data_IF_762394019162
#
_entry.id   IF_762394019162
#
_cell.length_a   1.000
_cell.length_b   1.000
_cell.length_c   1.000
_cell.angle_alpha   90.00
_cell.angle_beta   90.00
_cell.angle_gamma   90.00
#
_symmetry.space_group_name_H-M   'P 1'
#
loop_
_entity.id
_entity.type
_entity.pdbx_description
1 polymer ?
#
# COMPACT_ATOMS: atom_id res chain seq x y z
N UNK A 1 11.29 -3.06 25.72
CA UNK A 1 11.03 -4.76 24.97
C UNK A 1 9.56 -5.34 24.90
N UNK A 2 8.79 -5.78 24.00
CA UNK A 2 7.82 -6.55 24.46
C UNK A 2 8.32 -8.12 25.06
N UNK A 3 7.40 -8.41 26.23
CA UNK A 3 7.89 -9.35 26.92
C UNK A 3 7.67 -10.41 26.31
N UNK A 4 8.04 -11.49 25.02
CA UNK A 4 8.17 -12.14 24.42
C UNK A 4 7.64 -13.24 25.86
N UNK A 5 6.99 -14.46 25.60
CA UNK A 5 7.14 -15.77 26.04
C UNK A 5 8.21 -16.91 25.46
N UNK A 6 8.80 -17.76 26.74
CA UNK A 6 9.69 -18.34 25.97
C UNK A 6 9.68 -19.05 24.99
N UNK A 7 8.10 -19.81 24.62
CA UNK A 7 7.88 -20.35 23.42
C UNK A 7 7.43 -19.11 21.77
N UNK A 8 7.48 -17.96 21.86
CA UNK A 8 7.48 -17.03 21.29
C UNK A 8 9.34 -16.47 20.92
N UNK A 9 9.98 -16.68 22.12
CA UNK A 9 11.56 -16.58 21.86
C UNK A 9 11.91 -17.90 20.75
N UNK A 10 11.62 -18.83 21.36
CA UNK A 10 11.87 -19.83 19.96
C UNK A 10 11.44 -19.90 18.96
N UNK A 11 10.06 -19.70 18.78
CA UNK A 11 9.64 -19.06 17.30
C UNK A 11 10.59 -18.30 16.78
N UNK A 12 10.81 -16.99 17.11
CA UNK A 12 11.79 -16.23 16.71
C UNK A 12 12.95 -16.44 16.34
N UNK A 13 13.52 -17.44 17.23
CA UNK A 13 15.10 -17.79 16.30
C UNK A 13 14.70 -18.59 15.85
N UNK A 14 14.31 -19.60 15.81
CA UNK A 14 13.95 -20.12 14.78
C UNK A 14 13.63 -19.94 13.15
N UNK A 15 12.58 -18.96 13.42
CA UNK A 15 12.36 -18.07 11.74
C UNK A 15 13.53 -17.23 11.61
N UNK A 16 14.48 -17.23 12.48
CA UNK A 16 15.51 -16.51 12.27
C UNK A 16 16.59 -16.82 11.17
N UNK A 17 17.01 -18.20 11.95
CA UNK A 17 18.33 -19.35 11.50
C UNK A 17 17.48 -19.72 10.05
N UNK A 18 15.88 -19.77 10.01
CA UNK A 18 15.45 -20.02 8.62
C UNK A 18 15.93 -19.79 7.28
N UNK A 19 15.70 -18.29 7.76
CA UNK A 19 15.24 -17.43 6.30
C UNK A 19 16.68 -16.37 6.30
N UNK A 20 18.04 -16.12 7.52
CA UNK A 20 19.04 -15.11 7.27
C UNK A 20 19.68 -15.03 5.89
N UNK A 21 19.86 -15.93 5.66
CA UNK A 21 20.68 -15.73 4.42
C UNK A 21 19.84 -14.98 3.43
N UNK A 22 18.72 -15.26 3.25
CA UNK A 22 17.84 -15.07 2.10
C UNK A 22 17.69 -12.88 2.62
N UNK A 23 17.74 -12.75 3.45
CA UNK A 23 17.14 -11.35 4.47
C UNK A 23 18.57 -10.26 3.73
N UNK A 24 18.12 -9.01 3.00
CA UNK A 24 19.03 -7.86 2.87
C UNK A 24 19.86 -7.80 4.71
N UNK A 25 21.43 -7.93 4.11
CA UNK A 25 22.57 -7.06 5.13
C UNK A 25 21.65 -6.14 5.94
N UNK A 26 21.13 -5.35 5.44
CA UNK A 26 21.06 -4.05 6.54
C UNK A 26 19.37 -4.39 7.39
N UNK A 27 18.79 -5.59 6.82
CA UNK A 27 17.74 -6.44 7.47
C UNK A 27 17.57 -7.54 8.60
N UNK A 28 18.70 -8.05 8.48
CA UNK A 28 19.44 -9.63 8.98
C UNK A 28 19.37 -9.40 10.63
N UNK A 29 18.93 -8.27 11.33
CA UNK A 29 19.33 -7.75 12.71
C UNK A 29 18.04 -7.25 12.96
N UNK A 30 17.34 -6.63 12.02
CA UNK A 30 15.89 -5.89 12.31
C UNK A 30 15.16 -7.20 13.09
N UNK A 31 15.18 -7.45 14.50
CA UNK A 31 14.52 -7.95 15.55
C UNK A 31 13.38 -7.98 15.12
N UNK A 32 12.56 -6.97 14.47
CA UNK A 32 11.18 -6.53 14.39
C UNK A 32 10.94 -6.64 13.08
N UNK A 33 11.26 -7.03 12.22
CA UNK A 33 11.36 -7.81 10.92
C UNK A 33 10.74 -9.20 11.08
N UNK A 34 11.40 -9.55 11.82
CA UNK A 34 10.41 -11.17 11.67
C UNK A 34 9.67 -11.34 13.27
N UNK A 35 9.62 -10.44 14.14
CA UNK A 35 8.49 -10.34 14.89
C UNK A 35 7.13 -10.50 14.16
N UNK A 36 7.38 -9.09 13.23
CA UNK A 36 6.08 -8.72 12.82
C UNK A 36 5.51 -9.90 11.90
N UNK A 37 6.31 -10.27 11.12
CA UNK A 37 5.41 -11.76 10.10
C UNK A 37 5.00 -12.94 11.31
N UNK A 38 5.69 -13.10 12.56
CA UNK A 38 5.14 -14.44 13.25
C UNK A 38 3.86 -13.72 13.95
N UNK A 39 3.85 -12.55 14.27
CA UNK A 39 2.61 -11.92 14.95
C UNK A 39 1.31 -12.30 13.93
N UNK A 40 1.70 -11.75 12.88
CA UNK A 40 0.75 -11.97 11.78
C UNK A 40 0.31 -13.45 11.49
N UNK A 41 0.85 -14.36 11.82
CA UNK A 41 0.76 -16.01 11.63
C UNK A 41 0.42 -16.43 13.06
N UNK A 42 -0.10 -15.49 14.34
CA UNK A 42 0.18 -16.20 15.76
C UNK A 42 0.89 -17.07 16.34
N UNK A 43 2.44 -16.55 15.59
CA UNK A 43 4.23 -17.26 16.11
C UNK A 43 3.49 -18.74 15.33
N UNK A 44 3.06 -19.09 14.44
CA UNK A 44 3.26 -20.16 13.60
C UNK A 44 4.27 -19.93 12.60
N UNK A 45 5.37 -20.71 12.82
CA UNK A 45 6.55 -20.43 11.83
C UNK A 45 6.58 -20.76 10.65
N UNK A 46 5.93 -21.39 10.27
CA UNK A 46 6.26 -22.49 8.53
C UNK A 46 5.38 -21.30 8.16
N UNK A 47 3.86 -20.67 8.49
CA UNK A 47 3.07 -19.64 7.82
C UNK A 47 3.83 -18.37 7.78
N UNK A 48 4.58 -18.12 8.94
CA UNK A 48 5.46 -16.60 9.07
C UNK A 48 6.47 -16.51 8.22
N UNK A 49 7.36 -17.94 7.62
CA UNK A 49 8.09 -17.94 7.26
C UNK A 49 7.83 -17.82 5.67
N UNK A 50 6.85 -18.71 4.79
CA UNK A 50 6.16 -18.73 3.59
C UNK A 50 5.59 -16.73 3.38
N UNK A 51 5.25 -16.31 4.66
CA UNK A 51 4.82 -14.98 4.31
C UNK A 51 6.19 -14.32 4.28
N UNK A 52 7.26 -14.26 5.26
CA UNK A 52 8.39 -13.38 4.70
C UNK A 52 9.16 -13.27 3.68
N UNK A 53 9.55 -14.89 3.11
CA UNK A 53 10.08 -15.58 1.65
C UNK A 53 8.86 -14.74 0.66
N UNK A 54 7.60 -14.86 0.52
CA UNK A 54 6.70 -13.31 -0.42
C UNK A 54 7.16 -12.45 -0.24
N UNK A 55 7.47 -11.61 0.80
CA UNK A 55 7.65 -10.30 1.30
C UNK A 55 9.19 -9.91 0.19
N UNK A 56 9.61 -10.66 0.82
CA UNK A 56 11.53 -10.74 0.40
C UNK A 56 11.11 -10.67 -1.17
N UNK A 57 10.84 -11.50 -1.54
CA UNK A 57 10.66 -11.72 -3.10
C UNK A 57 9.98 -10.46 -4.01
N UNK A 58 9.27 -10.06 -3.08
CA UNK A 58 7.72 -8.98 -3.91
C UNK A 58 9.28 -7.86 -3.54
N UNK A 59 10.11 -7.30 -2.60
CA UNK A 59 10.62 -6.30 -2.39
C UNK A 59 11.65 -6.27 -3.44
N UNK A 60 12.17 -7.40 -3.67
CA UNK A 60 13.26 -7.93 -4.99
C UNK A 60 12.54 -7.30 -6.31
N UNK A 61 11.80 -8.01 -6.69
CA UNK A 61 11.03 -7.91 -7.57
C UNK A 61 10.01 -5.85 -8.04
N UNK A 62 10.30 -5.91 -7.25
CA UNK A 62 9.59 -4.41 -7.38
C UNK A 62 10.50 -3.09 -6.29
N UNK A 63 11.68 -3.24 -6.65
CA UNK A 63 12.68 -2.60 -6.09
C UNK A 63 12.55 -2.10 -4.85
N UNK A 64 12.01 -2.60 -4.09
CA UNK A 64 11.46 -1.66 -2.59
C UNK A 64 12.65 -1.21 -2.38
N UNK A 65 13.76 -2.02 -2.24
CA UNK A 65 14.89 -1.43 -0.95
C UNK A 65 15.40 0.05 -1.44
N UNK A 66 14.87 0.23 -2.83
CA UNK A 66 15.71 1.98 -3.28
C UNK A 66 14.79 2.68 -3.94
N UNK A 67 13.25 2.36 -3.04
CA UNK A 67 11.84 3.03 -4.28
C UNK A 67 12.29 4.57 -3.94
N UNK A 68 12.61 4.92 -2.16
CA UNK A 68 12.99 6.40 -2.04
C UNK A 68 13.88 6.86 -3.02
N UNK A 69 15.46 6.28 -3.73
CA UNK A 69 15.95 7.47 -4.08
C UNK A 69 15.55 6.92 -5.44
N UNK A 70 15.19 6.02 -6.21
CA UNK A 70 15.43 5.38 -7.65
C UNK A 70 13.51 5.73 -8.08
N UNK A 71 12.98 5.51 -7.42
CA UNK A 71 12.05 6.05 -7.58
C UNK A 71 11.55 7.20 -8.07
N UNK A 72 10.98 7.87 -8.98
CA UNK A 72 10.56 9.34 -8.93
C UNK A 72 8.88 9.36 -9.56
N UNK A 73 7.97 9.41 -8.82
CA UNK A 73 6.26 9.26 -8.95
C UNK A 73 6.18 10.18 -10.26
N UNK A 74 5.04 9.94 -11.11
CA UNK A 74 4.72 11.13 -11.66
C UNK A 74 3.99 12.02 -10.86
N UNK A 75 4.41 13.35 -11.53
CA UNK A 75 3.98 14.57 -10.97
C UNK A 75 2.84 14.80 -10.40
N UNK A 76 1.56 14.32 -11.27
CA UNK A 76 0.47 14.36 -10.89
C UNK A 76 0.39 13.17 -9.49
N UNK A 77 1.14 11.98 -9.73
CA UNK A 77 0.74 11.79 -7.92
C UNK A 77 1.40 12.46 -6.78
N UNK A 78 2.79 13.13 -7.09
CA UNK A 78 2.90 14.12 -5.95
C UNK A 78 2.08 15.37 -6.04
N UNK A 79 1.94 15.85 -6.72
CA UNK A 79 0.42 17.01 -6.46
C UNK A 79 -0.39 16.56 -5.84
N UNK A 80 -0.96 15.50 -6.56
CA UNK A 80 -2.69 15.59 -6.33
C UNK A 80 -3.19 14.89 -5.30
N UNK A 81 -2.57 13.73 -4.74
CA UNK A 81 -2.31 12.44 -4.13
C UNK A 81 -2.19 13.06 -2.05
N UNK A 82 -3.65 13.31 -1.91
CA UNK A 82 -3.38 13.76 -0.76
C UNK A 82 -3.31 13.32 0.73
N UNK A 83 -1.87 13.07 0.77
CA UNK A 83 -1.52 11.93 1.34
C UNK A 83 -0.03 12.63 2.51
N UNK A 84 -0.42 12.99 3.01
CA UNK A 84 0.86 13.67 3.89
C UNK A 84 1.38 13.67 5.10
N UNK A 85 2.69 13.48 5.48
CA UNK A 85 2.85 13.18 6.77
C UNK A 85 3.05 14.81 7.85
N UNK A 86 2.27 14.49 9.08
CA UNK A 86 1.91 16.07 9.63
C UNK A 86 3.20 15.98 10.67
N UNK A 87 4.14 14.56 11.19
CA UNK A 87 4.64 14.85 11.84
C UNK A 87 4.58 13.59 12.70
N UNK A 88 4.84 13.31 13.99
CA UNK A 88 4.55 12.38 14.95
C UNK A 88 3.93 12.51 15.65
N UNK A 89 2.99 11.42 16.74
CA UNK A 89 2.32 11.13 17.84
C UNK A 89 3.04 11.27 19.13
N UNK A 90 2.59 11.43 20.45
CA UNK A 90 3.15 11.24 21.58
C UNK A 90 4.09 9.75 21.97
N UNK A 91 3.91 9.25 20.99
CA UNK A 91 4.20 7.85 21.24
C UNK A 91 6.31 7.66 19.96
N UNK A 92 5.98 8.53 19.23
CA UNK A 92 6.97 8.70 18.42
C UNK A 92 6.50 8.27 16.66
N UNK A 93 5.43 7.66 16.97
CA UNK A 93 5.19 7.08 15.26
C UNK A 93 4.93 7.55 14.64
N UNK A 94 5.26 7.58 12.75
CA UNK A 94 4.50 8.54 12.23
C UNK A 94 3.25 8.95 12.21
N UNK A 95 2.91 10.01 11.79
CA UNK A 95 1.01 10.84 11.58
C UNK A 95 0.89 11.22 10.35
N UNK A 96 0.18 10.55 9.10
CA UNK A 96 -0.17 11.04 7.82
C UNK A 96 -1.79 11.28 8.15
N UNK A 97 -2.12 12.22 7.12
CA UNK A 97 -3.33 12.77 6.88
C UNK A 97 -3.85 12.15 5.86
N UNK A 98 -4.45 12.25 5.12
CA UNK A 98 -5.33 12.05 3.75
C UNK A 98 -6.53 12.60 3.60
N UNK A 99 -6.74 13.55 2.81
CA UNK A 99 -8.00 13.95 2.76
C UNK A 99 -8.58 13.49 1.53
N UNK A 100 -8.79 11.77 1.73
CA UNK A 100 -9.69 11.19 0.95
C UNK A 100 -11.09 11.65 -0.05
N UNK A 101 -11.82 12.07 1.08
CA UNK A 101 -13.10 12.54 0.54
C UNK A 101 -13.26 13.61 -0.38
N UNK A 102 -11.68 14.44 -1.03
CA UNK A 102 -11.63 15.11 -1.58
C UNK A 102 -11.07 15.09 -3.05
N UNK A 103 -9.88 13.75 -2.38
CA UNK A 103 -9.39 13.35 -3.93
C UNK A 103 -10.10 13.30 -4.89
N UNK A 104 -9.41 13.61 -5.60
CA UNK A 104 -9.96 13.79 -7.59
C UNK A 104 -9.10 12.24 -7.71
N UNK A 105 -9.67 10.56 -7.55
CA UNK A 105 -9.00 9.62 -7.39
C UNK A 105 -9.28 9.29 -9.53
N UNK A 106 -10.42 9.79 -10.03
CA UNK A 106 -10.98 9.54 -11.21
C UNK A 106 -10.02 10.28 -12.28
N UNK A 107 -9.25 11.39 -12.19
CA UNK A 107 -8.20 12.26 -12.78
C UNK A 107 -6.91 12.01 -12.16
N UNK A 108 -6.93 11.33 -11.31
CA UNK A 108 -5.40 10.52 -11.11
C UNK A 108 -5.31 9.21 -11.67
N UNK A 109 -6.34 8.58 -11.69
CA UNK A 109 -6.48 6.57 -12.66
C UNK A 109 -6.20 6.81 -14.33
N UNK A 110 -6.93 8.38 -14.49
CA UNK A 110 -6.80 9.10 -16.14
C UNK A 110 -5.38 9.94 -16.11
N UNK A 111 -4.77 9.96 -15.64
CA UNK A 111 -3.50 10.66 -15.65
C UNK A 111 -1.77 9.43 -15.51
N UNK A 112 -2.09 8.18 -14.98
CA UNK A 112 -1.21 7.36 -14.20
C UNK A 112 -1.48 6.04 -14.18
N UNK A 113 -0.97 5.12 -14.97
CA UNK A 113 -1.22 3.96 -14.76
C UNK A 113 -1.55 3.44 -13.19
N UNK A 114 -2.02 2.08 -13.12
CA UNK A 114 -2.75 2.12 -11.79
C UNK A 114 -1.50 1.89 -11.03
N UNK A 115 -0.61 0.80 -11.67
CA UNK A 115 0.32 0.55 -11.04
C UNK A 115 1.57 1.29 -10.30
N UNK A 116 1.73 2.37 -11.10
CA UNK A 116 2.36 3.29 -10.71
C UNK A 116 1.85 4.46 -9.58
N UNK A 117 0.85 4.46 -9.78
CA UNK A 117 -0.33 5.07 -8.35
C UNK A 117 -0.09 4.56 -7.51
N UNK A 118 -0.13 3.32 -7.39
CA UNK A 118 0.39 1.95 -5.99
C UNK A 118 1.42 2.65 -5.50
N UNK A 119 2.48 2.40 -6.32
CA UNK A 119 3.89 2.39 -6.57
C UNK A 119 4.32 3.77 -5.54
N UNK A 120 3.24 5.09 -5.73
CA UNK A 120 3.63 6.27 -5.08
C UNK A 120 3.37 6.15 -4.06
N UNK A 121 1.89 5.19 -4.04
CA UNK A 121 1.59 5.20 -2.14
C UNK A 121 2.76 4.62 -1.25
N UNK A 122 3.09 3.46 -1.81
CA UNK A 122 4.16 2.33 -1.36
C UNK A 122 5.27 2.98 -0.72
N UNK A 123 5.75 3.93 -2.08
CA UNK A 123 6.66 4.72 -1.38
C UNK A 123 6.53 5.76 0.03
N UNK A 124 5.32 6.11 -0.20
CA UNK A 124 4.89 7.04 1.21
C UNK A 124 4.81 5.84 2.38
N UNK A 125 4.67 4.85 2.13
CA UNK A 125 5.00 3.80 3.10
C UNK A 125 6.52 3.64 3.70
N UNK A 126 7.39 3.08 2.29
CA UNK A 126 9.00 2.91 2.99
C UNK A 126 9.10 4.57 3.70
N UNK A 127 8.70 5.56 3.11
CA UNK A 127 9.33 7.31 3.57
C UNK A 127 9.30 6.63 5.40
N UNK A 128 8.03 6.68 5.58
CA UNK A 128 7.56 6.41 6.71
C UNK A 128 8.36 5.09 8.22
N UNK A 129 8.18 3.79 7.20
CA UNK A 129 9.72 3.52 7.64
C UNK A 129 10.87 3.72 7.83
N UNK A 130 11.71 4.70 7.30
CA UNK A 130 12.41 5.40 7.18
C UNK A 130 12.48 6.55 8.48
N UNK A 131 11.11 7.07 8.28
CA UNK A 131 10.81 7.99 9.61
C UNK A 131 11.11 7.45 10.96
N UNK A 132 10.46 6.11 10.82
CA UNK A 132 10.33 5.57 12.18
C UNK A 132 11.58 5.08 12.50
N UNK A 133 13.08 4.94 11.54
CA UNK A 133 14.37 3.90 12.21
C UNK A 133 14.57 5.63 12.51
N UNK A 134 14.76 6.97 12.05
CA UNK A 134 15.22 8.06 12.55
C UNK A 134 14.99 8.49 14.05
N UNK A 135 13.38 7.91 13.96
CA UNK A 135 12.52 8.53 15.08
C UNK A 135 12.94 7.60 16.17
N UNK A 136 12.92 6.45 15.62
CA UNK A 136 13.93 5.48 17.18
C UNK A 136 15.02 5.72 17.75
N UNK A 137 15.79 6.36 16.83
CA UNK A 137 17.46 6.99 17.55
C UNK A 137 17.24 7.76 18.15
N UNK A 138 16.51 8.77 18.08
CA UNK A 138 15.79 10.11 18.30
C UNK A 138 15.61 10.35 20.14
N UNK A 139 14.17 9.20 20.32
CA UNK A 139 13.98 8.53 21.26
C UNK A 139 14.52 7.57 22.31
N UNK A 140 15.86 7.61 21.64
CA UNK A 140 16.35 6.16 22.45
C UNK A 140 14.83 4.60 22.25
N UNK A 141 13.74 4.87 21.80
CA UNK A 141 12.76 3.66 21.75
C UNK A 141 12.56 2.84 20.26
N UNK A 142 12.63 1.77 20.08
CA UNK A 142 11.33 1.39 19.01
C UNK A 142 10.13 1.83 18.53
N UNK A 143 10.49 2.43 17.32
CA UNK A 143 9.30 3.08 16.55
C UNK A 143 8.74 2.07 15.91
N UNK A 144 8.00 1.10 15.33
CA UNK A 144 7.69 0.29 14.53
C UNK A 144 6.10 0.44 13.67
N UNK A 145 5.45 1.28 14.10
CA UNK A 145 4.00 1.31 13.79
C UNK A 145 3.61 2.77 13.54
N UNK A 146 2.79 3.46 12.49
CA UNK A 146 2.38 4.71 11.96
C UNK A 146 0.78 4.76 12.17
N UNK A 147 0.40 6.10 12.93
CA UNK A 147 -1.33 6.38 13.04
C UNK A 147 -1.23 6.96 11.06
N UNK A 148 -2.76 6.52 10.94
CA UNK A 148 -2.74 7.38 9.94
C UNK A 148 -4.51 7.75 10.22
N UNK A 149 -5.13 8.76 9.50
CA UNK A 149 -5.74 10.00 9.42
C UNK A 149 -6.75 10.08 8.09
N UNK A 150 -7.91 9.54 7.82
CA UNK A 150 -8.56 9.66 6.77
C UNK A 150 -9.77 10.53 6.73
N UNK A 151 -9.88 11.39 6.14
CA UNK A 151 -10.80 12.17 5.97
C UNK A 151 -11.68 11.99 5.02
N UNK A 152 -12.85 11.86 4.95
CA UNK A 152 -13.88 11.26 4.08
C UNK A 152 -14.75 12.52 3.62
N UNK A 153 -14.75 13.60 4.12
CA UNK A 153 -15.02 15.18 3.39
C UNK A 153 -15.00 15.02 2.43
N UNK A 154 -16.99 15.34 2.28
CA UNK A 154 -16.46 15.87 0.39
C UNK A 154 -16.62 14.12 0.04
N UNK A 155 -16.98 13.22 0.36
CA UNK A 155 -17.18 11.88 -0.33
C UNK A 155 -18.18 11.40 -0.60
N UNK A 156 -18.22 10.98 -2.24
CA UNK A 156 -20.07 10.97 -2.83
C UNK A 156 -19.94 9.75 -3.36
N UNK A 157 -21.65 9.34 -3.47
CA UNK A 157 -22.16 8.27 -4.23
C UNK A 157 -20.92 7.95 -5.42
N UNK A 158 -20.40 9.00 -6.14
CA UNK A 158 -19.76 8.20 -7.42
C UNK A 158 -18.29 8.52 -6.98
N UNK A 159 -17.74 8.69 -6.13
CA UNK A 159 -17.07 8.47 -5.83
C UNK A 159 -16.76 7.19 -5.31
N UNK A 160 -17.56 6.53 -4.61
CA UNK A 160 -17.88 5.44 -3.41
C UNK A 160 -18.01 4.08 -4.51
N UNK A 161 -18.71 5.00 -5.84
CA UNK A 161 -18.86 3.90 -6.75
C UNK A 161 -17.98 3.74 -7.76
N UNK A 162 -16.93 4.49 -7.90
CA UNK A 162 -15.84 4.80 -9.02
C UNK A 162 -14.89 3.01 -8.76
N UNK A 163 -15.43 2.04 -10.16
CA UNK A 163 -14.62 0.89 -9.95
C UNK A 163 -13.23 1.09 -10.14
N UNK A 164 -12.47 1.91 -10.84
CA UNK A 164 -11.27 1.80 -11.37
C UNK A 164 -10.56 2.21 -9.92
N UNK A 165 -11.17 3.06 -9.11
CA UNK A 165 -10.56 3.27 -7.94
C UNK A 165 -10.77 2.15 -6.96
N UNK A 166 -11.92 1.70 -6.90
CA UNK A 166 -12.16 0.24 -5.99
C UNK A 166 -10.86 -0.35 -6.01
N UNK A 167 -10.77 -1.24 -7.68
CA UNK A 167 -9.86 -2.07 -7.54
C UNK A 167 -8.47 -1.28 -8.01
N UNK A 168 -8.44 -0.26 -7.41
CA UNK A 168 -6.33 0.03 -7.32
C UNK A 168 -6.57 0.45 -5.33
N UNK A 169 -7.68 0.53 -4.75
CA UNK A 169 -7.50 0.04 -3.32
C UNK A 169 -7.79 -1.05 -2.95
N UNK A 170 -8.46 -2.08 -3.82
CA UNK A 170 -8.13 -3.51 -3.18
C UNK A 170 -7.05 -3.99 -3.39
N UNK A 171 -5.99 -3.56 -5.02
CA UNK A 171 -4.97 -4.13 -5.33
C UNK A 171 -3.99 -3.29 -4.03
N UNK A 172 -4.02 -2.07 -3.82
CA UNK A 172 -3.23 -1.21 -2.33
C UNK A 172 -3.08 -2.13 -1.20
N UNK A 173 -4.53 -2.62 -0.66
CA UNK A 173 -4.96 -3.58 0.74
C UNK A 173 -4.35 -4.67 0.70
N UNK A 174 -4.02 -5.66 -0.77
CA UNK A 174 -3.73 -6.85 -0.94
C UNK A 174 -2.41 -6.62 0.02
N UNK A 175 -1.32 -5.77 -1.09
CA UNK A 175 -0.58 -5.28 -1.14
C UNK A 175 -0.08 -4.90 0.46
N UNK A 176 -0.32 -4.26 1.38
CA UNK A 176 -0.81 -3.62 2.30
C UNK A 176 -0.41 -4.64 3.62
N UNK A 177 -1.42 -5.30 3.36
CA UNK A 177 -1.55 -6.88 4.40
C UNK A 177 -0.48 -8.01 3.57
N UNK A 178 -0.30 -8.21 3.09
CA UNK A 178 1.22 -9.48 2.61
C UNK A 178 2.55 -8.44 3.33
N UNK A 179 2.24 -7.16 2.94
CA UNK A 179 3.99 -6.70 3.05
C UNK A 179 4.08 -5.98 4.49
N UNK A 180 2.80 -5.10 5.05
CA UNK A 180 3.25 -4.73 6.16
C UNK A 180 2.31 -4.64 7.31
N UNK A 181 3.08 -6.01 7.58
CA UNK A 181 1.94 -6.79 8.96
C UNK A 181 2.15 -5.65 10.25
N UNK A 182 1.46 -5.90 11.01
CA UNK A 182 1.82 -5.06 12.57
C UNK A 182 2.28 -3.77 12.14
N UNK A 183 2.06 -3.14 11.15
CA UNK A 183 2.72 -1.56 10.85
C UNK A 183 1.86 -0.49 11.38
N UNK A 184 0.33 -0.76 11.35
CA UNK A 184 -0.71 0.11 11.52
C UNK A 184 -0.31 0.49 13.48
N UNK A 185 -0.47 0.92 13.89
CA UNK A 185 -1.26 1.52 15.53
C UNK A 185 -2.42 1.79 15.33
N UNK A 186 -2.83 2.89 14.56
CA UNK A 186 -4.33 3.60 14.23
C UNK A 186 -5.01 4.03 13.44
N UNK A 187 -5.61 3.73 12.95
CA UNK A 187 -6.09 4.23 11.68
C UNK A 187 -7.65 5.33 12.32
N UNK A 188 -7.61 6.43 12.22
CA UNK A 188 -8.50 7.08 12.55
C UNK A 188 -9.22 7.54 11.28
N UNK A 189 -10.75 7.42 11.00
CA UNK A 189 -11.51 7.61 9.31
C UNK A 189 -12.36 8.69 10.47
N UNK A 190 -12.27 9.98 9.60
CA UNK A 190 -13.29 10.85 10.27
C UNK A 190 -14.08 11.04 9.35
N UNK A 191 -15.28 12.22 9.60
CA UNK A 191 -16.04 12.41 8.50
C UNK A 191 -16.75 11.68 7.90
N UNK A 192 -16.78 10.00 8.26
CA UNK A 192 -17.68 8.77 7.46
C UNK A 192 -19.03 9.66 7.09
N UNK A 193 -19.60 9.35 5.55
CA UNK A 193 -20.81 9.16 5.36
C UNK A 193 -21.45 7.90 5.06
N UNK A 194 -22.46 7.94 5.11
CA UNK A 194 -23.00 6.75 4.15
C UNK A 194 -22.51 5.84 3.09
N UNK A 195 -21.67 6.63 2.58
CA UNK A 195 -21.05 6.51 1.04
C UNK A 195 -19.55 5.49 1.22
N UNK A 196 -19.15 6.16 2.41
CA UNK A 196 -17.94 5.13 2.96
C UNK A 196 -18.11 4.11 3.38
N UNK A 197 -19.25 3.96 4.23
CA UNK A 197 -19.72 2.65 4.22
C UNK A 197 -19.95 1.88 3.10
N UNK A 198 -20.39 2.08 1.90
CA UNK A 198 -20.53 1.63 0.79
C UNK A 198 -19.01 0.50 0.34
N UNK A 199 -18.06 1.73 0.06
CA UNK A 199 -16.66 1.33 -0.78
C UNK A 199 -15.99 0.55 0.97
N UNK A 200 -16.17 0.76 2.03
CA UNK A 200 -15.53 0.16 3.20
C UNK A 200 -16.10 -1.18 3.36
N UNK A 201 -17.35 -1.53 2.96
CA UNK A 201 -18.21 -3.06 3.15
C UNK A 201 -17.26 -3.83 1.69
N UNK A 202 -16.69 -2.96 0.98
CA UNK A 202 -15.76 -4.38 -0.41
C UNK A 202 -14.07 -4.26 0.50
N UNK A 203 -13.89 -3.65 1.20
CA UNK A 203 -12.83 -3.77 1.69
C UNK A 203 -12.25 -4.30 2.75
N UNK A 204 -13.36 -4.49 3.84
CA UNK A 204 -13.17 -5.18 5.06
C UNK A 204 -12.90 -6.18 5.02
N UNK A 205 -13.57 -7.40 4.07
CA UNK A 205 -12.72 -8.64 3.68
C UNK A 205 -11.22 -8.80 3.61
N UNK A 206 -10.40 -7.75 3.15
CA UNK A 206 -9.21 -7.92 2.90
C UNK A 206 -8.54 -7.96 3.80
N UNK A 207 -8.75 -7.10 4.67
CA UNK A 207 -8.21 -6.21 6.04
C UNK A 207 -8.24 -7.82 7.15
N UNK A 208 -7.04 -7.89 7.61
CA UNK A 208 -6.72 -8.95 9.04
C UNK A 208 -7.90 -8.81 10.39
N UNK A 209 -8.31 -9.35 10.94
CA UNK A 209 -8.81 -8.88 12.30
C UNK A 209 -7.50 -8.32 12.81
N UNK A 210 -6.46 -8.21 12.79
CA UNK A 210 -5.73 -7.07 13.96
C UNK A 210 -5.63 -6.05 12.90
N UNK A 211 -5.40 -5.47 12.15
CA UNK A 211 -5.39 -4.17 11.19
C UNK A 211 -7.40 -4.07 11.57
N UNK A 212 -8.40 -4.79 11.77
CA UNK A 212 -9.75 -4.03 11.61
C UNK A 212 -9.78 -3.77 12.94
N UNK A 213 -9.26 -4.22 14.21
CA UNK A 213 -9.23 -3.62 15.26
C UNK A 213 -8.85 -2.34 15.85
N UNK A 214 -7.47 -2.43 14.87
CA UNK A 214 -6.89 -0.54 15.06
C UNK A 214 -7.32 0.03 14.12
N UNK A 215 -8.57 0.47 13.60
CA UNK A 215 -10.17 1.42 13.02
C UNK A 215 -10.35 1.39 13.71
N UNK A 216 -11.14 3.29 13.77
CA UNK A 216 -11.83 3.54 14.22
C UNK A 216 -12.59 4.45 13.39
N UNK A 217 -14.33 4.64 13.70
CA UNK A 217 -14.89 4.95 12.14
C UNK A 217 -15.73 6.57 13.53
N UNK A 218 -15.34 7.41 12.83
CA UNK A 218 -16.34 8.68 13.45
C UNK A 218 -17.17 9.24 12.23
N UNK A 219 -18.47 9.81 12.44
CA UNK A 219 -19.11 10.62 11.36
C UNK A 219 -18.49 12.17 12.01
N UNK A 220 -19.41 12.69 11.74
CA UNK A 220 -18.86 14.37 12.05
C UNK A 220 -18.46 14.60 13.34
N UNK A 221 -18.47 14.21 14.13
CA UNK A 221 -18.11 14.73 15.64
C UNK A 221 -17.81 13.27 16.51
N UNK A 222 -16.76 13.88 17.43
CA UNK A 222 -16.54 13.49 18.51
C UNK A 222 -14.64 12.67 18.27
N UNK A 223 -13.97 12.82 17.19
CA UNK A 223 -12.79 12.35 16.63
C UNK A 223 -11.83 13.28 17.09
N UNK A 224 -12.24 15.27 17.25
CA UNK A 224 -11.15 15.50 17.64
C UNK A 224 -10.43 15.36 18.77
N UNK A 225 -11.24 15.30 19.65
CA UNK A 225 -10.76 15.02 21.04
C UNK A 225 -10.06 13.72 21.67
N UNK A 226 -10.48 13.00 20.32
CA UNK A 226 -9.68 11.52 20.07
C UNK A 226 -8.00 11.17 19.59
N UNK A 227 -8.24 12.19 18.55
CA UNK A 227 -7.10 13.00 17.77
C UNK A 227 -5.72 13.52 18.71
N UNK A 228 -6.51 14.09 19.76
CA UNK A 228 -5.99 15.08 20.92
C UNK A 228 -5.29 14.10 22.29
N UNK A 229 -5.74 12.90 22.38
CA UNK A 229 -5.36 11.77 23.02
C UNK A 229 -4.32 11.45 23.27
N UNK A 230 -3.75 11.40 21.44
CA UNK A 230 -2.83 9.98 20.80
C UNK A 230 -1.72 11.45 20.19
N UNK A 231 -2.10 12.72 19.48
CA UNK A 231 -1.08 13.42 18.92
C UNK A 231 -1.41 15.00 19.74
N UNK A 232 -0.21 15.02 19.75
CA UNK A 232 -0.08 16.34 20.38
C UNK A 232 -0.20 17.44 19.55
N UNK A 233 -1.15 19.02 20.65
CA UNK A 233 -1.54 19.61 19.72
C UNK A 233 -1.10 20.71 18.97
N UNK A 234 0.31 20.67 19.18
CA UNK A 234 1.09 21.41 18.33
C UNK A 234 1.51 21.19 17.03
N UNK A 235 1.42 19.65 16.89
CA UNK A 235 1.51 18.34 15.58
C UNK A 235 0.62 19.09 14.62
N UNK A 236 -0.95 18.45 15.30
CA UNK A 236 -2.03 18.53 14.76
C UNK A 236 -2.41 19.42 14.23
N UNK A 237 -2.90 19.65 13.26
CA UNK A 237 -3.29 21.02 12.52
C UNK A 237 -4.52 21.49 13.57
N UNK A 238 -4.45 22.70 12.96
CA UNK A 238 -6.01 23.55 13.78
C UNK A 238 -7.36 22.92 13.62
N UNK A 239 -7.21 22.70 12.38
CA UNK A 239 -8.92 22.47 11.56
C UNK A 239 -8.94 21.05 12.12
N UNK A 240 -8.17 20.22 12.47
CA UNK A 240 -8.37 18.95 13.04
C UNK A 240 -8.15 18.78 14.68
N UNK A 241 -8.59 20.21 14.91
CA UNK A 241 -8.82 20.10 16.82
C UNK A 241 -7.48 20.11 17.38
N UNK A 242 -6.37 20.74 16.87
CA UNK A 242 -5.24 20.69 17.51
C UNK A 242 -4.77 22.40 17.34
N UNK A 243 -3.57 22.55 17.48
CA UNK A 243 -3.15 24.21 17.09
C UNK A 243 -2.01 24.71 16.59
N UNK A 244 -1.74 23.74 15.46
CA UNK A 244 -0.55 24.39 13.88
C UNK A 244 -1.60 24.61 12.91
N UNK A 245 -0.84 26.03 13.09
CA UNK A 245 -1.47 26.83 11.70
C UNK A 245 0.13 26.74 10.73
N UNK A 246 -0.30 27.56 9.68
CA UNK A 246 0.96 28.07 8.99
C UNK A 246 1.24 29.24 8.99
N UNK A 247 2.20 29.84 8.89
CA UNK A 247 3.06 30.63 9.69
C UNK A 247 2.27 32.31 8.86
N UNK A 248 1.15 32.35 8.15
CA UNK A 248 0.27 33.15 8.11
C UNK A 248 -0.98 32.80 8.93
N UNK A 249 -0.77 32.04 10.00
CA UNK A 249 -2.11 31.86 10.71
C UNK A 249 -3.00 31.03 10.26
N UNK A 250 -3.42 30.47 9.03
CA UNK A 250 -3.73 29.86 8.21
C UNK A 250 -4.47 28.40 9.14
N UNK A 251 -5.17 28.28 9.69
CA UNK A 251 -5.55 26.72 10.05
C UNK A 251 -5.14 25.43 9.24
N UNK A 252 -5.70 25.72 7.97
CA UNK A 252 -5.77 24.65 7.34
C UNK A 252 -4.46 24.22 6.87
N UNK A 253 -3.15 25.00 7.10
CA UNK A 253 -1.98 24.01 7.07
C UNK A 253 -1.55 24.37 5.56
N UNK A 254 -2.06 24.54 4.73
CA UNK A 254 -2.05 24.47 2.86
C UNK A 254 -0.56 24.55 2.29
N UNK A 255 0.30 25.08 3.14
CA UNK A 255 1.92 25.34 2.79
C UNK A 255 2.52 23.22 3.50
N UNK A 256 1.85 22.42 3.93
CA UNK A 256 2.41 21.17 4.56
C UNK A 256 0.83 20.31 3.70
N UNK A 257 0.21 21.06 3.99
CA UNK A 257 -1.15 19.51 3.46
C UNK A 257 -1.68 20.04 2.30
N UNK A 258 -1.96 18.90 1.54
CA UNK A 258 -2.68 19.00 0.16
C UNK A 258 -4.05 18.62 1.05
N UNK A 259 -5.42 19.09 -0.03
CA UNK A 259 -6.38 18.94 0.91
C UNK A 259 -7.36 18.62 -0.16
N UNK A 260 -6.74 17.82 -1.30
CA UNK A 260 -7.37 17.27 -2.38
C UNK A 260 -8.06 18.48 -3.46
N UNK A 261 -7.90 18.25 -4.72
CA UNK A 261 -8.26 19.07 -5.89
C UNK A 261 -8.66 18.56 -7.11
N UNK A 262 -9.51 19.03 -7.67
CA UNK A 262 -9.71 18.64 -9.59
C UNK A 262 -7.87 18.48 -10.02
N UNK A 263 -7.74 16.94 -10.48
CA UNK A 263 -6.78 17.06 -11.42
C UNK A 263 -6.92 17.89 -12.97
N UNK A 264 -6.31 18.60 -13.42
CA UNK A 264 -6.61 19.26 -15.17
C UNK A 264 -6.33 18.04 -15.99
N UNK A 265 -7.22 18.29 -16.63
CA UNK A 265 -7.20 17.67 -18.08
C UNK A 265 -5.79 17.39 -18.93
N UNK A 266 -4.65 18.19 -18.50
CA UNK A 266 -3.44 18.21 -19.38
C UNK A 266 -2.67 17.45 -18.87
N UNK A 267 -3.07 16.82 -17.66
CA UNK A 267 -2.51 15.30 -17.13
C UNK A 267 -2.93 14.62 -17.33
N UNK A 268 -4.38 14.12 -18.28
CA UNK A 268 -4.91 13.07 -18.82
C UNK A 268 -3.96 12.33 -19.84
N UNK A 269 -3.88 11.26 -19.52
CA UNK A 269 -2.99 10.45 -20.47
C UNK A 269 -3.79 10.40 -22.33
N UNK A 270 -2.74 10.69 -22.84
CA UNK A 270 -3.96 10.87 -24.24
C UNK A 270 -4.27 9.55 -24.85
N UNK A 271 -5.14 8.68 -25.49
CA UNK A 271 -4.71 7.85 -26.12
C UNK A 271 -3.80 7.44 -27.28
N UNK A 272 -3.13 8.57 -27.64
CA UNK A 272 -2.39 8.63 -29.06
C UNK A 272 -1.02 8.35 -28.79
N UNK A 273 -0.68 8.57 -27.71
CA UNK A 273 0.86 8.77 -27.19
C UNK A 273 1.37 7.53 -26.69
N UNK A 274 0.80 6.41 -25.94
CA UNK A 274 1.28 4.69 -25.91
C UNK A 274 -0.04 4.42 -25.71
N UNK A 275 -0.46 3.59 -27.28
CA UNK A 275 -0.70 2.28 -27.40
C UNK A 275 0.26 1.56 -27.74
N UNK A 276 0.06 0.64 -27.44
CA UNK A 276 1.08 -0.53 -27.22
C UNK A 276 1.17 -0.97 -28.43
N UNK A 277 0.26 -0.91 -29.26
CA UNK A 277 0.02 -1.40 -30.76
C UNK A 277 0.82 -0.67 -31.97
N UNK A 278 1.21 0.33 -31.80
CA UNK A 278 1.97 1.69 -32.70
C UNK A 278 3.35 1.00 -32.11
N UNK A 279 3.95 0.30 -31.21
CA UNK A 279 5.36 0.32 -30.84
C UNK A 279 6.16 -0.93 -31.82
N UNK A 280 7.10 -1.09 -31.73
CA UNK A 280 7.71 -2.06 -32.76
C UNK A 280 7.97 -3.58 -31.96
N UNK A 281 7.57 -4.63 -32.07
CA UNK A 281 7.73 -5.93 -31.51
C UNK A 281 6.32 -6.54 -30.88
N UNK A 282 5.41 -5.52 -30.76
CA UNK A 282 4.23 -5.91 -30.07
C UNK A 282 3.66 -6.80 -31.03
N UNK A 283 2.58 -7.93 -30.17
CA UNK A 283 2.45 -8.64 -31.03
C UNK A 283 0.39 -8.78 -30.74
N UNK A 284 -0.10 -8.56 -31.90
CA UNK A 284 -1.89 -8.25 -31.66
C UNK A 284 -2.51 -10.26 -31.65
N UNK A 285 -2.79 -9.86 -30.67
CA UNK A 285 -3.74 -11.77 -30.41
C UNK A 285 -5.12 -11.37 -30.17
N UNK A 286 -6.19 -12.15 -31.09
CA UNK A 286 -7.55 -12.04 -30.90
C UNK A 286 -8.06 -13.18 -29.92
N UNK A 287 -8.70 -13.11 -28.47
CA UNK A 287 -9.35 -13.93 -28.10
C UNK A 287 -10.78 -14.16 -28.05
N UNK A 288 -11.24 -14.98 -28.49
CA UNK A 288 -12.70 -15.17 -28.63
C UNK A 288 -13.67 -14.98 -27.84
N UNK A 289 -14.84 -15.04 -27.76
CA UNK A 289 -16.00 -14.83 -26.25
C UNK A 289 -15.38 -16.47 -25.94
N UNK A 290 -15.23 -16.81 -24.69
CA UNK A 290 -15.31 -18.04 -24.28
C UNK A 290 -14.39 -18.54 -24.39
N UNK A 291 -13.45 -17.95 -25.16
CA UNK A 291 -11.82 -18.80 -25.52
C UNK A 291 -10.75 -18.79 -24.78
N UNK A 292 -9.54 -19.26 -24.76
CA UNK A 292 -8.17 -18.79 -24.22
C UNK A 292 -6.82 -18.68 -25.19
N UNK A 293 -6.19 -17.57 -24.84
CA UNK A 293 -4.57 -17.59 -25.60
C UNK A 293 -3.46 -18.07 -24.39
N UNK A 294 -3.44 -19.07 -24.55
CA UNK A 294 -1.86 -19.16 -23.86
C UNK A 294 -0.69 -18.84 -24.96
N UNK A 295 0.27 -17.71 -23.57
CA UNK A 295 1.74 -17.66 -24.17
C UNK A 295 2.37 -18.48 -23.27
N UNK A 296 3.48 -19.40 -24.16
CA UNK A 296 4.67 -20.13 -23.11
C UNK A 296 5.54 -19.34 -23.21
N UNK A 297 6.30 -19.32 -21.67
CA UNK A 297 7.65 -18.91 -22.23
C UNK A 297 8.76 -19.69 -20.94
N UNK A 298 10.10 -20.26 -21.92
CA UNK A 298 10.89 -21.06 -20.92
C UNK A 298 11.84 -20.01 -20.57
N UNK A 299 11.90 -20.49 -18.93
CA UNK A 299 13.10 -19.53 -17.95
C UNK A 299 14.06 -20.91 -18.20
N UNK A 300 15.00 -20.27 -18.46
CA UNK A 300 16.53 -21.15 -18.72
C UNK A 300 17.44 -20.98 -16.99
N UNK A 301 17.72 -20.03 -16.83
CA UNK A 301 18.47 -19.54 -15.99
C UNK A 301 17.29 -19.44 -14.46
N UNK A 302 17.84 -19.59 -13.40
CA UNK A 302 17.28 -19.03 -12.19
C UNK A 302 17.72 -17.67 -11.88
N UNK A 303 16.56 -16.55 -11.56
CA UNK A 303 16.92 -15.33 -10.96
C UNK A 303 16.49 -14.55 -12.79
N UNK A 304 16.06 -14.94 -13.75
CA UNK A 304 15.51 -14.33 -14.79
C UNK A 304 14.36 -13.33 -14.57
N UNK A 305 14.09 -12.04 -14.82
CA UNK A 305 12.98 -11.50 -14.71
C UNK A 305 12.42 -11.08 -15.69
N UNK A 306 10.75 -11.62 -15.93
CA UNK A 306 9.86 -11.10 -16.93
C UNK A 306 9.23 -10.39 -16.65
N UNK A 307 9.31 -9.26 -17.68
CA UNK A 307 7.96 -8.37 -17.91
C UNK A 307 7.54 -8.19 -19.14
N UNK A 308 6.02 -7.95 -18.97
CA UNK A 308 4.95 -7.82 -19.44
C UNK A 308 3.96 -6.70 -19.86
N UNK A 309 3.85 -6.18 -20.43
CA UNK A 309 2.64 -5.54 -21.12
C UNK A 309 1.89 -5.79 -22.45
N UNK A 310 0.52 -5.26 -21.72
CA UNK A 310 -0.31 -5.46 -22.55
C UNK A 310 -1.83 -4.52 -22.77
N UNK A 311 -2.13 -4.17 -23.93
CA UNK A 311 -3.56 -3.84 -23.74
C UNK A 311 -4.34 -4.06 -24.42
N UNK A 312 -6.39 -4.23 -24.26
CA UNK A 312 -7.25 -4.36 -24.82
C UNK A 312 -7.80 -3.17 -25.42
N UNK A 313 -8.64 -3.58 -26.95
CA UNK A 313 -8.79 -2.50 -27.82
C UNK A 313 -10.54 -2.07 -27.11
N UNK A 314 -11.20 -3.25 -26.91
CA UNK A 314 -12.73 -2.36 -27.24
C UNK A 314 -13.39 -3.35 -25.94
N UNK A 315 -12.81 -4.64 -25.14
CA UNK A 315 -13.17 -5.25 -24.15
C UNK A 315 -12.58 -5.77 -22.62
N UNK A 316 -12.59 -6.23 -21.49
CA UNK A 316 -11.85 -6.40 -20.70
C UNK A 316 -12.04 -8.28 -20.84
N UNK A 317 -10.55 -8.43 -20.66
CA UNK A 317 -10.22 -10.28 -20.84
C UNK A 317 -9.94 -10.18 -19.44
N UNK A 318 -9.96 -11.58 -19.58
CA UNK A 318 -9.44 -12.31 -17.91
C UNK A 318 -7.87 -12.56 -17.71
N UNK A 319 -7.10 -11.98 -17.44
CA UNK A 319 -5.91 -12.52 -17.21
C UNK A 319 -5.39 -13.48 -15.76
N UNK A 320 -4.32 -14.42 -16.27
CA UNK A 320 -3.69 -15.46 -14.93
C UNK A 320 -2.27 -15.98 -15.45
N UNK A 321 -1.26 -15.91 -14.51
CA UNK A 321 -0.32 -16.00 -15.05
C UNK A 321 0.03 -17.51 -14.22
N UNK A 322 0.72 -18.75 -15.09
CA UNK A 322 0.79 -19.93 -14.47
C UNK A 322 1.92 -20.18 -14.27
N UNK A 323 2.71 -20.83 -13.12
CA UNK A 323 4.36 -21.62 -13.45
C UNK A 323 3.71 -23.00 -13.50
N UNK A 324 4.45 -23.79 -14.87
CA UNK A 324 4.76 -24.83 -14.91
C UNK A 324 6.44 -25.59 -14.23
N UNK A 325 6.37 -26.75 -13.55
CA UNK A 325 7.90 -26.88 -13.37
C UNK A 325 7.93 -27.91 -13.75
N UNK A 326 9.30 -28.01 -14.82
CA UNK A 326 9.24 -29.50 -15.57
C UNK A 326 9.67 -30.53 -15.16
N UNK A 327 10.03 -30.67 -13.79
CA UNK A 327 10.65 -32.01 -13.21
C UNK A 327 9.41 -32.58 -12.07
N UNK A 328 8.49 -32.47 -12.20
CA UNK A 328 7.48 -32.61 -10.91
C UNK A 328 6.44 -33.52 -11.85
N UNK A 329 5.84 -34.77 -10.97
CA UNK A 329 5.39 -35.77 -11.52
C UNK A 329 4.19 -35.31 -11.54
N UNK A 330 3.57 -34.39 -11.02
CA UNK A 330 2.38 -33.12 -10.98
C UNK A 330 2.46 -32.02 -12.18
N UNK A 331 1.98 -32.64 -12.85
CA UNK A 331 1.54 -31.41 -13.94
C UNK A 331 0.57 -30.51 -13.82
N UNK A 332 0.23 -30.19 -12.68
CA UNK A 332 -0.53 -29.17 -12.14
C UNK A 332 -0.09 -27.71 -12.19
N UNK A 333 -0.39 -27.07 -12.66
CA UNK A 333 0.45 -25.38 -13.07
C UNK A 333 -0.11 -24.54 -11.94
N UNK A 334 0.84 -23.85 -11.03
CA UNK A 334 0.84 -23.15 -9.88
C UNK A 334 0.16 -21.95 -10.41
N UNK A 335 -0.76 -21.02 -9.78
CA UNK A 335 -1.09 -20.06 -10.31
C UNK A 335 -0.11 -19.16 -9.17
N UNK A 336 0.55 -18.30 -10.12
CA UNK A 336 1.35 -17.18 -9.41
C UNK A 336 0.75 -16.01 -9.46
N UNK A 337 -0.38 -15.65 -10.12
CA UNK A 337 -0.84 -14.25 -9.95
C UNK A 337 -2.40 -15.16 -10.67
N UNK A 338 -3.67 -14.94 -9.48
CA UNK A 338 -4.40 -16.03 -9.73
C UNK A 338 -5.43 -14.80 -11.19
N UNK A 339 -6.60 -15.15 -11.73
CA UNK A 339 -7.48 -14.97 -12.81
C UNK A 339 -7.49 -13.67 -12.45
N UNK A 340 -7.82 -12.32 -13.21
CA UNK A 340 -7.66 -11.00 -12.90
C UNK A 340 -8.62 -10.55 -14.55
N UNK A 341 -10.05 -10.01 -13.89
CA UNK A 341 -10.55 -9.30 -15.02
C UNK A 341 -9.81 -7.82 -15.18
N UNK A 342 -9.17 -7.66 -16.30
CA UNK A 342 -8.25 -6.61 -16.88
C UNK A 342 -9.34 -5.52 -18.17
#
# INVERSE_FOLDING_TARGET
MDELTPKQKEALDELKSRIVDEVNPDMKDDFYLYLRFLRARDFNVNLAEDMLRNHLAWRKANQIDNIITDFAPAKVVIKYLPFTRIGFDKDGCPVRYFAFGNMDSKGILKSVKRNECIRGIIQCFEDDVAAMKEQSKKIEKPVQQWTYIFNFDGYTFAKATHKPTLETLIALFMQYEANYPERLKAAYIINASVYFSIAFSIIKPLLSGATLKKITIYGKDGWKNELLKTIDPEVLPAFLGGDRTDPDGNPMCNTILKHGCLVPEEYYMTKSSNRLSSQPGVKKLSVARLSKVCIELNVEEAGSLIEWEFETENRDIGFVLLRKENNSNDCTPKELIPEQRI
#
